data_IF_448401267996
#
_entry.id   IF_448401267996
#
_cell.length_a   1.000
_cell.length_b   1.000
_cell.length_c   1.000
_cell.angle_alpha   90.00
_cell.angle_beta   90.00
_cell.angle_gamma   90.00
#
_symmetry.space_group_name_H-M   'P 1'
#
loop_
_entity.id
_entity.type
_entity.pdbx_description
1 polymer ?
#
# COMPACT_ATOMS: atom_id res chain seq x y z
N UNK A 1 9.66 -28.68 -9.39
CA UNK A 1 9.40 -27.52 -8.75
C UNK A 1 8.65 -26.36 -9.37
N UNK A 2 7.10 -26.87 -8.46
CA UNK A 2 6.15 -26.49 -9.19
C UNK A 2 5.55 -24.71 -8.73
N UNK A 3 5.77 -24.28 -10.49
CA UNK A 3 5.62 -23.01 -10.56
C UNK A 3 4.18 -22.62 -10.13
N UNK A 4 3.91 -21.78 -9.16
CA UNK A 4 2.37 -21.64 -8.12
C UNK A 4 2.05 -20.88 -9.91
N UNK A 5 1.09 -21.15 -10.58
CA UNK A 5 0.44 -19.83 -11.27
C UNK A 5 -0.01 -18.68 -10.08
N UNK A 6 0.49 -17.84 -9.86
CA UNK A 6 0.16 -16.03 -9.17
C UNK A 6 -1.43 -15.71 -10.03
N UNK A 7 -2.29 -16.76 -8.79
CA UNK A 7 -3.32 -15.60 -9.22
C UNK A 7 -3.63 -14.42 -8.98
N UNK A 8 -3.60 -13.16 -9.54
CA UNK A 8 -3.28 -11.91 -9.41
C UNK A 8 -3.99 -11.47 -7.75
N UNK A 9 -3.33 -11.81 -7.03
CA UNK A 9 -4.40 -11.40 -5.54
C UNK A 9 -3.61 -9.78 -5.48
N UNK A 10 -4.48 -9.13 -6.05
CA UNK A 10 -3.94 -7.84 -5.63
C UNK A 10 -4.35 -7.34 -4.21
N UNK A 11 -3.21 -7.27 -3.38
CA UNK A 11 -3.23 -6.76 -2.06
C UNK A 11 -4.24 -5.58 -1.74
N UNK A 12 -5.35 -5.89 -1.02
CA UNK A 12 -6.12 -4.65 -0.98
C UNK A 12 -6.10 -3.49 0.18
N UNK A 13 -4.16 -3.94 0.76
CA UNK A 13 -3.76 -3.73 2.03
C UNK A 13 -2.31 -2.91 1.21
N UNK A 14 -1.77 -1.98 1.85
CA UNK A 14 -0.53 -1.43 1.15
C UNK A 14 0.23 -1.35 2.87
N UNK A 15 2.03 -1.93 2.60
CA UNK A 15 2.67 -1.56 3.61
C UNK A 15 3.22 -0.08 3.21
N UNK A 16 3.44 0.67 4.69
CA UNK A 16 4.08 1.94 4.73
C UNK A 16 5.45 1.73 5.33
N UNK A 17 6.53 1.85 4.14
CA UNK A 17 7.76 1.49 4.04
C UNK A 17 8.40 2.21 5.04
N UNK A 18 8.55 3.51 5.23
CA UNK A 18 9.33 4.44 6.01
C UNK A 18 8.91 5.59 6.69
N UNK A 19 9.05 6.08 7.72
CA UNK A 19 8.53 7.42 8.55
C UNK A 19 8.06 8.53 7.89
N UNK A 20 7.53 8.00 6.30
CA UNK A 20 7.37 8.99 6.21
C UNK A 20 6.12 9.06 4.78
N UNK A 21 5.55 7.85 5.14
CA UNK A 21 3.93 7.49 4.61
C UNK A 21 4.31 7.13 2.82
N UNK A 22 5.16 6.47 2.50
CA UNK A 22 5.80 6.01 1.47
C UNK A 22 5.07 4.76 1.16
N UNK A 23 4.16 4.67 -0.02
CA UNK A 23 3.96 3.55 -0.61
C UNK A 23 3.92 3.10 -2.12
N UNK A 24 3.77 2.08 -2.21
CA UNK A 24 4.16 1.30 -3.44
C UNK A 24 2.57 1.10 -4.25
N UNK A 25 2.13 1.47 -5.01
CA UNK A 25 0.95 0.84 -5.84
C UNK A 25 0.70 -0.22 -6.87
N UNK A 26 0.43 -1.66 -5.81
CA UNK A 26 0.48 -2.94 -6.51
C UNK A 26 0.41 -3.27 -7.52
N UNK A 27 -0.83 -2.33 -8.66
CA UNK A 27 -1.21 -2.44 -9.75
C UNK A 27 -0.28 -1.78 -10.53
N UNK A 28 -0.21 -0.60 -10.44
CA UNK A 28 0.68 0.80 -11.57
C UNK A 28 2.16 0.67 -11.28
N UNK A 29 2.85 0.39 -10.12
CA UNK A 29 3.96 -0.14 -9.49
C UNK A 29 4.39 1.29 -9.32
N UNK A 30 3.59 2.22 -8.89
CA UNK A 30 4.47 3.61 -8.77
C UNK A 30 4.04 4.03 -7.15
N UNK A 31 5.47 4.61 -6.71
CA UNK A 31 5.64 5.12 -5.43
C UNK A 31 4.49 6.31 -5.34
N UNK A 32 4.26 6.24 -4.09
CA UNK A 32 3.26 7.28 -3.88
C UNK A 32 4.00 8.01 -2.36
N UNK A 33 3.96 9.31 -2.50
CA UNK A 33 4.23 9.88 -0.99
C UNK A 33 3.45 10.48 -0.40
N UNK A 34 2.15 10.00 -0.69
CA UNK A 34 1.11 10.91 0.57
C UNK A 34 0.57 10.81 1.68
N UNK A 35 1.46 11.47 2.73
CA UNK A 35 1.39 11.81 3.95
C UNK A 35 -0.17 11.61 4.32
N UNK A 36 -0.99 10.62 4.00
CA UNK A 36 -2.48 10.56 5.38
C UNK A 36 -2.29 9.68 5.87
N UNK A 37 -1.87 9.93 7.47
CA UNK A 37 -2.74 9.21 8.49
C UNK A 37 -4.11 8.39 8.70
N UNK A 38 -4.40 8.12 7.41
CA UNK A 38 -5.83 7.64 7.26
C UNK A 38 -5.38 5.76 6.91
N UNK A 39 -5.84 5.23 7.79
CA UNK A 39 -6.33 4.05 7.36
C UNK A 39 -6.41 3.67 5.89
N UNK A 40 -6.90 4.39 4.99
CA UNK A 40 -7.07 4.63 3.90
C UNK A 40 -6.61 4.81 2.69
N UNK A 41 -5.61 5.12 1.44
CA UNK A 41 -5.19 5.59 0.65
C UNK A 41 -5.35 5.16 -0.77
N UNK A 42 -5.00 6.22 -1.84
CA UNK A 42 -6.03 5.87 -2.79
C UNK A 42 -4.69 6.87 -3.83
N UNK A 43 -4.28 5.84 -4.39
CA UNK A 43 -3.22 5.97 -5.79
C UNK A 43 -4.17 7.38 -7.08
N UNK A 44 -3.57 8.15 -7.08
CA UNK A 44 -3.65 8.97 -7.98
C UNK A 44 -3.72 8.45 -9.69
N UNK A 45 -2.63 8.05 -9.76
CA UNK A 45 -2.60 7.18 -11.08
C UNK A 45 -4.35 5.89 -11.54
N UNK A 46 -4.02 5.17 -10.64
CA UNK A 46 -5.03 4.17 -11.34
C UNK A 46 -6.33 4.25 -10.45
N UNK A 47 -6.52 5.50 -9.52
CA UNK A 47 -7.62 5.68 -8.75
C UNK A 47 -8.54 4.68 -7.92
N UNK A 48 -7.44 3.69 -7.49
CA UNK A 48 -7.82 2.42 -6.25
C UNK A 48 -7.36 2.85 -5.06
N UNK A 49 -8.13 1.86 -4.02
CA UNK A 49 -8.25 2.39 -2.78
C UNK A 49 -7.77 1.52 -1.89
N UNK A 50 -6.36 1.69 -0.82
CA UNK A 50 -6.03 0.41 -0.19
C UNK A 50 -5.99 1.20 1.17
N UNK A 51 -5.92 -0.41 1.83
CA UNK A 51 -5.54 0.36 4.00
C UNK A 51 -4.29 0.34 3.53
N UNK A 52 -3.84 1.32 4.12
CA UNK A 52 -2.60 1.68 4.80
C UNK A 52 -2.15 1.13 5.94
N UNK A 53 -1.26 -0.08 6.21
CA UNK A 53 -1.37 -0.55 7.30
C UNK A 53 -0.28 0.38 8.10
N UNK A 54 -0.29 1.15 8.55
CA UNK A 54 0.69 2.49 9.01
C UNK A 54 0.94 1.16 10.11
N UNK A 55 2.13 1.68 10.37
CA UNK A 55 2.88 1.01 11.87
C UNK A 55 2.32 1.54 12.75
N UNK A 56 1.88 0.73 13.83
CA UNK A 56 1.05 1.17 15.23
C UNK A 56 2.02 2.11 15.72
N UNK A 57 1.95 3.53 15.83
CA UNK A 57 2.66 4.19 16.69
C UNK A 57 1.88 4.11 18.11
N UNK A 58 2.68 3.14 19.07
CA UNK A 58 2.24 3.19 19.97
C UNK A 58 1.69 4.42 20.32
N UNK A 59 0.36 5.26 20.24
CA UNK A 59 -0.19 5.94 21.47
C UNK A 59 0.30 5.76 23.25
N UNK A 60 1.54 6.58 22.94
CA UNK A 60 1.87 6.45 24.46
C UNK A 60 1.29 7.13 25.48
#
# INVERSE_FOLDING_TARGET
MNKFKEESYIPKSVDVIASGYEWECPVCEKLMREVAYSEEVTCHWCKRKYIANLPEHAYD
#
